data_IF_749240698967
#
_entry.id   IF_749240698967
#
_cell.length_a   1.000
_cell.length_b   1.000
_cell.length_c   1.000
_cell.angle_alpha   90.00
_cell.angle_beta   90.00
_cell.angle_gamma   90.00
#
_symmetry.space_group_name_H-M   'P 1'
#
loop_
_entity.id
_entity.type
_entity.pdbx_description
1 polymer ?
#
# COMPACT_ATOMS: atom_id res chain seq x y z
N UNK A 1 -20.41 -9.43 0.18
CA UNK A 1 -19.01 -9.11 1.68
C UNK A 1 -17.36 -9.32 1.33
N UNK A 2 -17.06 -10.49 0.37
CA UNK A 2 -15.97 -10.96 0.68
C UNK A 2 -15.26 -9.77 -0.36
N UNK A 3 -15.41 -9.49 -1.15
CA UNK A 3 -14.67 -7.99 -1.95
C UNK A 3 -14.50 -6.91 -1.38
N UNK A 4 -15.29 -6.19 -0.42
CA UNK A 4 -14.39 -5.05 0.68
C UNK A 4 -13.88 -5.60 1.51
N UNK A 5 -13.86 -6.59 1.93
CA UNK A 5 -12.68 -7.28 3.08
C UNK A 5 -11.67 -7.35 2.17
N UNK A 6 -12.07 -7.90 0.97
CA UNK A 6 -10.36 -8.31 0.13
C UNK A 6 -9.90 -7.02 -0.14
N UNK A 7 -10.34 -5.90 -0.58
CA UNK A 7 -9.93 -4.57 -1.02
C UNK A 7 -9.33 -4.17 0.44
N UNK A 8 -9.71 -4.38 1.44
CA UNK A 8 -9.58 -3.61 2.91
C UNK A 8 -8.02 -4.85 3.06
N UNK A 9 -8.03 -5.87 2.92
CA UNK A 9 -7.28 -6.77 3.46
C UNK A 9 -5.85 -6.53 2.18
N UNK A 10 -5.98 -5.66 1.37
CA UNK A 10 -5.19 -6.00 0.07
C UNK A 10 -4.58 -4.51 0.24
N UNK A 11 -5.27 -3.56 0.70
CA UNK A 11 -4.95 -2.23 0.84
C UNK A 11 -3.80 -2.03 2.25
N UNK A 12 -4.42 -3.15 3.19
CA UNK A 12 -3.14 -2.99 4.49
C UNK A 12 -2.15 -3.72 4.01
N UNK A 13 -1.93 -5.34 3.20
CA UNK A 13 -0.94 -5.21 2.83
C UNK A 13 0.12 -4.95 1.90
N UNK A 14 -0.59 -3.66 0.81
CA UNK A 14 0.22 -3.17 0.06
C UNK A 14 0.47 -2.21 1.19
N UNK A 15 -0.17 -1.28 1.81
CA UNK A 15 0.67 -0.74 3.08
C UNK A 15 2.07 -0.96 3.90
N UNK A 16 2.06 -2.83 4.08
CA UNK A 16 3.05 -3.27 4.97
C UNK A 16 3.93 -3.86 3.88
N UNK A 17 3.82 -3.79 2.98
CA UNK A 17 4.71 -4.15 2.02
C UNK A 17 6.10 -2.46 1.59
N UNK A 18 6.06 -1.79 1.74
CA UNK A 18 7.09 -0.95 1.50
C UNK A 18 7.61 -0.97 3.38
N UNK A 19 7.27 -1.15 4.50
CA UNK A 19 7.95 -0.82 5.64
C UNK A 19 9.32 -2.38 5.97
N UNK A 20 8.91 -3.26 5.34
CA UNK A 20 9.60 -4.30 5.18
C UNK A 20 11.15 -4.05 4.67
N UNK A 21 12.12 -4.32 5.53
CA UNK A 21 14.02 -3.78 5.41
C UNK A 21 14.36 -4.62 3.89
N UNK A 22 13.82 -5.90 3.83
CA UNK A 22 13.94 -6.24 2.63
C UNK A 22 13.41 -6.02 1.23
N UNK A 23 12.62 -5.31 1.44
CA UNK A 23 12.27 -4.46 0.01
C UNK A 23 12.79 -3.10 -0.18
N UNK A 24 13.02 -2.88 1.14
CA UNK A 24 13.81 -1.51 1.26
C UNK A 24 15.58 -1.65 0.80
N UNK A 25 15.91 -2.77 0.90
CA UNK A 25 17.16 -3.22 0.59
C UNK A 25 17.71 -3.44 -1.16
N UNK A 26 16.73 -3.95 -1.26
CA UNK A 26 15.83 -4.68 -2.92
C UNK A 26 16.33 -3.18 -3.90
N UNK A 27 15.38 -2.22 -3.26
CA UNK A 27 15.63 -0.62 -3.59
C UNK A 27 16.48 0.31 -3.99
N UNK A 28 17.10 -0.01 -2.71
CA UNK A 28 18.49 0.42 -2.61
C UNK A 28 19.49 0.09 -3.51
N UNK A 29 19.50 -1.72 -3.46
CA UNK A 29 20.42 -1.79 -4.76
C UNK A 29 20.10 -1.65 -5.97
N UNK A 30 18.98 -1.58 -6.22
CA UNK A 30 18.37 -1.01 -7.62
C UNK A 30 18.61 0.44 -8.58
N UNK A 31 18.27 1.44 -7.41
CA UNK A 31 18.20 2.83 -7.43
C UNK A 31 19.92 3.01 -7.40
N UNK A 32 20.89 2.23 -6.54
CA UNK A 32 22.58 2.73 -6.61
C UNK A 32 22.54 3.78 -5.69
N UNK A 33 21.71 3.62 -4.34
CA UNK A 33 21.91 4.65 -2.92
C UNK A 33 21.09 5.13 -2.81
N UNK A 34 20.43 5.55 -4.07
CA UNK A 34 19.31 6.69 -3.96
C UNK A 34 18.29 6.64 -3.23
N UNK A 35 18.32 6.98 -1.61
CA UNK A 35 17.10 6.73 -0.41
C UNK A 35 16.31 7.55 -0.91
N UNK A 36 16.47 9.13 -1.19
CA UNK A 36 15.26 10.18 -1.32
C UNK A 36 13.98 9.09 -2.70
N UNK A 37 14.65 8.57 -4.04
CA UNK A 37 13.14 7.88 -4.64
C UNK A 37 13.08 6.66 -4.05
N UNK A 38 13.48 5.67 -3.27
CA UNK A 38 12.86 4.67 -2.40
C UNK A 38 12.17 4.94 -1.40
N UNK A 39 12.62 6.21 -0.73
CA UNK A 39 11.22 7.41 0.60
C UNK A 39 10.15 7.53 -0.43
N UNK A 40 10.25 7.94 -1.71
CA UNK A 40 9.42 8.85 -2.24
C UNK A 40 8.32 7.56 -2.90
N UNK A 41 9.10 6.49 -3.45
CA UNK A 41 8.18 4.90 -3.67
C UNK A 41 7.24 4.93 -2.40
N UNK A 42 8.23 4.62 -1.79
CA UNK A 42 7.17 3.97 -0.34
C UNK A 42 6.09 4.29 0.25
N UNK A 43 6.31 6.21 0.06
CA UNK A 43 5.12 7.09 -0.16
C UNK A 43 4.30 6.89 -0.74
N UNK A 44 4.11 7.01 -2.06
CA UNK A 44 3.23 6.59 -3.08
C UNK A 44 2.41 5.15 -2.98
N UNK A 45 3.18 4.35 -2.57
CA UNK A 45 2.92 2.78 -1.97
C UNK A 45 2.04 2.99 -1.34
N UNK A 46 2.23 3.78 0.13
CA UNK A 46 1.27 3.98 1.24
C UNK A 46 0.06 5.21 0.73
N UNK A 47 -0.37 5.67 -0.32
CA UNK A 47 -1.22 6.95 -0.50
C UNK A 47 -1.49 5.64 -1.44
N UNK A 48 -1.31 4.77 -2.31
CA UNK A 48 -2.01 3.35 -2.91
C UNK A 48 -2.86 2.46 -1.97
N UNK A 49 -2.09 2.22 -1.06
CA UNK A 49 -2.63 1.41 0.11
C UNK A 49 -3.23 1.90 0.72
N UNK A 50 -3.56 3.61 1.36
CA UNK A 50 -4.61 4.15 1.72
C UNK A 50 -5.75 4.09 0.62
N UNK A 51 -5.64 4.89 -0.04
CA UNK A 51 -6.53 5.22 -1.44
C UNK A 51 -7.41 3.56 -1.46
N UNK A 52 -6.86 2.15 -1.62
CA UNK A 52 -7.45 1.12 -1.51
C UNK A 52 -8.53 0.85 -0.02
N UNK A 53 -8.13 1.13 0.65
CA UNK A 53 -8.85 1.30 2.05
C UNK A 53 -10.09 2.04 1.90
N UNK A 54 -9.47 3.57 1.19
CA UNK A 54 -10.70 4.27 1.07
C UNK A 54 -11.79 3.61 0.09
N UNK A 55 -11.70 2.89 -0.56
CA UNK A 55 -12.19 2.36 -1.97
C UNK A 55 -13.00 1.60 -1.29
N UNK A 56 -12.06 0.28 -0.08
CA UNK A 56 -13.17 -0.60 0.32
C UNK A 56 -14.03 -0.54 1.53
N UNK A 57 -13.45 1.06 2.07
CA UNK A 57 -14.87 1.64 2.97
C UNK A 57 -16.13 2.36 2.22
N UNK A 58 -15.87 3.05 1.24
CA UNK A 58 -16.76 3.38 0.46
C UNK A 58 -17.59 2.27 -0.03
N UNK A 59 -16.96 1.13 -0.75
CA UNK A 59 -18.24 0.00 -1.14
C UNK A 59 -18.34 -0.72 0.30
N UNK A 60 -18.18 -0.75 1.10
CA UNK A 60 -18.76 -1.48 2.57
C UNK A 60 -19.92 -0.61 2.46
N UNK A 61 -19.78 1.15 3.01
CA UNK A 61 -20.61 1.56 3.24
C UNK A 61 -22.14 1.78 1.53
N UNK A 62 -21.41 1.49 0.42
CA UNK A 62 -22.37 1.43 -0.48
C UNK A 62 -23.41 -0.16 -0.29
N UNK A 63 -22.78 -0.77 0.50
CA UNK A 63 -23.28 -1.88 0.93
C UNK A 63 -24.42 -1.90 1.88
N UNK A 64 -24.23 -1.63 2.49
CA UNK A 64 -24.68 -0.99 4.34
C UNK A 64 -26.03 -0.34 4.20
N UNK A 65 -25.86 0.62 3.18
CA UNK A 65 -26.72 1.74 2.71
C UNK A 65 -27.35 1.58 1.67
#
# INVERSE_FOLDING_TARGET
MILPIFLIAAGILLMLQPRTKRWRDRLLAHFGGDEQKVKQRANTFMLLGFAFLLAGLAYLYKFTG
#
